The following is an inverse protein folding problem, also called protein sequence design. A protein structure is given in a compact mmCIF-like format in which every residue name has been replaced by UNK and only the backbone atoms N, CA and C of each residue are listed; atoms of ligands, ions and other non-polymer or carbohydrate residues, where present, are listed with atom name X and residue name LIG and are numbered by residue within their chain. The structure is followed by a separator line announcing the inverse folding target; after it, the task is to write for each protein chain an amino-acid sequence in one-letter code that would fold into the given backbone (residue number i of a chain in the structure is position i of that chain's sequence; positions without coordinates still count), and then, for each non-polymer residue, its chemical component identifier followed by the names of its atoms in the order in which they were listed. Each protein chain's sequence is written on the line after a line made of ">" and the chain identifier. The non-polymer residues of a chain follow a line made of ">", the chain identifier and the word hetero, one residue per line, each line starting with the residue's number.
data_IF_660642256901
#
_entry.id   IF_660642256901
#
_cell.length_a   1.000
_cell.length_b   1.000
_cell.length_c   1.000
_cell.angle_alpha   90.00
_cell.angle_beta   90.00
_cell.angle_gamma   90.00
#
_symmetry.space_group_name_H-M   'P 1'
#
loop_
_entity.id
_entity.type
_entity.pdbx_description
1 polymer ?
#
# COMPACT_ATOMS: atom_id res chain seq x y z
N UNK A 1 -9.67 -55.88 29.10
CA UNK A 1 -11.17 -55.17 28.32
C UNK A 1 -10.77 -53.81 28.27
N UNK A 2 -10.48 -53.46 26.73
CA UNK A 2 -10.27 -52.62 26.79
C UNK A 2 -11.75 -51.61 25.65
N UNK A 3 -12.06 -50.47 25.91
CA UNK A 3 -13.48 -49.81 25.74
C UNK A 3 -12.82 -49.49 24.27
N UNK A 4 -13.89 -48.90 23.16
CA UNK A 4 -14.00 -47.92 22.16
C UNK A 4 -13.55 -46.66 22.50
N UNK A 5 -12.36 -46.02 22.10
CA UNK A 5 -12.06 -44.56 21.97
C UNK A 5 -12.37 -43.94 21.20
N UNK A 6 -13.82 -43.23 21.17
CA UNK A 6 -14.60 -42.80 20.32
C UNK A 6 -13.29 -41.21 20.04
N UNK A 7 -12.22 -40.98 19.27
CA UNK A 7 -12.02 -39.77 18.65
C UNK A 7 -12.84 -39.29 17.62
N UNK A 8 -13.27 -38.21 18.39
CA UNK A 8 -14.03 -37.23 17.69
C UNK A 8 -13.07 -36.33 17.02
N UNK A 9 -13.05 -36.90 15.42
CA UNK A 9 -12.03 -36.03 14.67
C UNK A 9 -12.91 -34.19 14.41
N UNK A 10 -11.95 -33.45 15.26
CA UNK A 10 -12.89 -32.08 14.86
C UNK A 10 -12.74 -31.78 13.45
N UNK A 11 -13.88 -31.96 12.66
CA UNK A 11 -13.98 -31.19 11.32
C UNK A 11 -13.07 -30.07 11.39
N UNK A 12 -12.28 -29.69 10.94
CA UNK A 12 -11.17 -28.44 10.18
C UNK A 12 -12.51 -27.69 9.56
N UNK A 13 -13.29 -27.16 10.20
CA UNK A 13 -13.93 -26.23 10.06
C UNK A 13 -13.21 -25.64 8.57
N UNK A 14 -13.63 -26.01 7.26
CA UNK A 14 -12.79 -25.56 6.23
C UNK A 14 -13.47 -23.71 6.22
N UNK A 15 -12.92 -22.83 6.59
CA UNK A 15 -13.72 -21.50 6.66
C UNK A 15 -13.02 -21.34 5.36
N UNK A 16 -13.64 -21.05 4.25
CA UNK A 16 -13.45 -20.98 2.70
C UNK A 16 -12.88 -19.52 2.96
N UNK A 17 -11.74 -19.48 2.82
CA UNK A 17 -11.05 -18.11 2.26
C UNK A 17 -11.58 -16.95 1.45
N UNK A 18 -12.72 -16.82 1.76
CA UNK A 18 -12.79 -16.15 1.00
C UNK A 18 -12.10 -14.56 0.30
N UNK A 19 -11.42 -15.12 -0.51
CA UNK A 19 -10.16 -14.42 -1.21
C UNK A 19 -10.63 -13.32 -1.14
N UNK A 20 -10.32 -12.30 -0.59
CA UNK A 20 -10.78 -10.79 -0.63
C UNK A 20 -9.70 -10.32 -2.08
N UNK A 21 -10.86 -10.47 -3.27
CA UNK A 21 -9.98 -10.16 -4.60
C UNK A 21 -9.57 -8.82 -4.63
N UNK A 22 -8.53 -7.77 -3.85
CA UNK A 22 -8.31 -6.93 -4.03
C UNK A 22 -7.61 -6.42 -5.74
N UNK A 23 -8.60 -4.89 -5.94
CA UNK A 23 -8.04 -4.54 -7.23
C UNK A 23 -6.83 -3.99 -7.13
N UNK A 24 -6.25 -3.72 -8.05
CA UNK A 24 -4.87 -3.31 -8.27
C UNK A 24 -5.26 -1.72 -7.65
N UNK A 25 -3.88 -0.91 -7.26
CA UNK A 25 -3.89 0.06 -6.78
C UNK A 25 -3.64 1.14 -8.63
N UNK A 26 -4.40 2.08 -8.60
CA UNK A 26 -4.18 2.35 -10.23
C UNK A 26 -3.53 4.20 -9.52
N UNK A 27 -2.55 4.49 -10.35
CA UNK A 27 -1.86 5.19 -10.32
C UNK A 27 -1.22 5.84 -11.55
N UNK A 28 -1.41 7.55 -11.99
CA UNK A 28 -1.32 7.47 -13.34
C UNK A 28 0.42 8.31 -13.19
N UNK A 29 1.54 7.64 -13.63
CA UNK A 29 2.69 7.95 -13.14
C UNK A 29 3.24 9.13 -14.22
N UNK A 30 2.00 9.80 -15.23
CA UNK A 30 2.43 11.16 -15.54
C UNK A 30 2.53 12.55 -14.52
N UNK A 31 2.16 12.84 -13.65
CA UNK A 31 2.13 13.18 -12.54
C UNK A 31 3.86 13.13 -11.49
N UNK A 32 4.75 12.08 -12.28
CA UNK A 32 6.04 11.88 -11.13
C UNK A 32 6.89 12.39 -12.46
N UNK A 33 7.60 13.28 -12.43
CA UNK A 33 8.19 13.82 -13.03
C UNK A 33 9.81 12.79 -12.22
N UNK A 34 10.15 11.56 -13.19
CA UNK A 34 11.17 10.89 -12.42
C UNK A 34 12.35 10.94 -14.13
N UNK A 35 13.38 10.61 -12.80
CA UNK A 35 14.63 10.21 -13.86
C UNK A 35 14.60 8.99 -14.58
N UNK A 36 15.05 8.98 -15.48
CA UNK A 36 14.99 8.37 -16.91
C UNK A 36 15.02 6.57 -16.10
N UNK A 37 15.70 6.56 -14.97
CA UNK A 37 16.13 4.93 -14.54
C UNK A 37 15.47 4.46 -13.83
N UNK A 38 13.96 5.16 -13.02
CA UNK A 38 12.84 4.89 -11.65
C UNK A 38 11.64 4.49 -12.90
N UNK A 39 11.73 4.99 -14.27
CA UNK A 39 10.38 4.95 -15.18
C UNK A 39 10.10 3.62 -15.40
N UNK A 40 10.38 2.43 -15.70
CA UNK A 40 10.52 1.44 -15.67
C UNK A 40 9.94 0.61 -14.73
N UNK A 41 9.93 0.82 -13.85
CA UNK A 41 9.61 -0.44 -12.69
C UNK A 41 8.74 0.39 -12.16
N UNK A 42 8.41 1.46 -12.44
CA UNK A 42 7.20 2.43 -12.09
C UNK A 42 6.05 1.72 -12.61
N UNK A 43 6.42 2.30 -14.34
CA UNK A 43 5.37 2.35 -15.42
C UNK A 43 5.14 0.45 -15.31
N UNK A 44 5.62 -0.51 -15.26
CA UNK A 44 5.36 -1.97 -14.64
C UNK A 44 4.44 -1.97 -13.39
N UNK A 45 4.28 -1.40 -12.66
CA UNK A 45 3.90 -1.25 -11.44
C UNK A 45 2.23 -0.73 -11.63
N UNK A 46 2.12 0.26 -12.50
CA UNK A 46 1.22 0.80 -13.07
C UNK A 46 0.11 -0.09 -13.71
N UNK A 47 0.98 -0.81 -14.66
CA UNK A 47 0.14 -1.04 -16.05
C UNK A 47 -0.05 -2.73 -15.51
N UNK A 48 0.50 -3.16 -13.81
CA UNK A 48 -0.03 -4.49 -13.23
C UNK A 48 -1.77 -4.58 -12.86
N UNK A 49 -2.08 -5.03 -13.59
CA UNK A 49 -3.40 -6.05 -13.42
C UNK A 49 -4.33 -6.27 -12.38
N UNK A 50 -2.98 -6.64 -11.61
CA UNK A 50 -3.51 -7.48 -10.13
C UNK A 50 -2.70 -7.10 -9.11
N UNK A 51 -2.84 -7.26 -8.07
CA UNK A 51 -2.08 -7.37 -6.41
C UNK A 51 -1.65 -8.04 -6.34
N UNK A 52 -1.27 -9.58 -7.30
CA UNK A 52 -0.47 -10.50 -6.70
C UNK A 52 0.68 -9.62 -7.97
N UNK A 53 0.18 -8.97 -8.92
CA UNK A 53 1.23 -8.82 -9.85
C UNK A 53 2.41 -7.72 -9.10
N UNK A 54 1.36 -6.64 -8.95
CA UNK A 54 1.91 -5.29 -8.04
C UNK A 54 2.64 -5.25 -6.80
N UNK A 55 2.87 -6.51 -6.12
CA UNK A 55 3.40 -6.50 -5.17
C UNK A 55 4.43 -7.11 -4.91
N UNK A 56 5.43 -7.96 -5.84
CA UNK A 56 6.38 -8.63 -6.83
C UNK A 56 7.24 -7.63 -7.05
N UNK A 57 6.61 -6.49 -7.99
CA UNK A 57 7.44 -5.54 -8.49
C UNK A 57 7.62 -4.12 -7.28
N UNK A 58 6.57 -3.97 -6.32
CA UNK A 58 6.79 -3.02 -5.46
C UNK A 58 7.82 -3.48 -4.43
N UNK A 59 8.15 -5.19 -3.77
CA UNK A 59 9.26 -5.53 -3.24
C UNK A 59 10.66 -5.69 -4.18
N UNK A 60 10.30 -5.78 -5.31
CA UNK A 60 11.54 -5.52 -6.12
C UNK A 60 12.14 -3.90 -6.14
N UNK A 61 11.40 -2.74 -6.22
CA UNK A 61 11.51 -1.69 -6.35
C UNK A 61 12.18 -1.10 -4.56
N UNK A 62 11.44 -1.49 -3.50
CA UNK A 62 12.27 -1.35 -2.41
C UNK A 62 13.72 -2.01 -2.22
N UNK A 63 13.89 -3.24 -2.71
CA UNK A 63 14.88 -4.14 -2.47
C UNK A 63 16.43 -3.27 -3.23
N UNK A 64 15.91 -2.78 -4.51
CA UNK A 64 16.44 -2.24 -5.16
C UNK A 64 17.28 -1.14 -5.01
N UNK A 65 16.61 -0.13 -4.13
CA UNK A 65 17.11 1.13 -3.33
C UNK A 65 16.70 1.35 -1.72
N UNK A 66 17.20 -0.27 -0.73
CA UNK A 66 17.33 0.18 0.26
C UNK A 66 18.34 1.06 0.69
N UNK A 67 19.47 0.81 0.19
CA UNK A 67 20.79 1.63 0.75
C UNK A 67 20.75 3.47 0.43
N UNK A 68 19.66 3.93 -1.11
CA UNK A 68 20.11 5.54 -1.39
C UNK A 68 18.65 6.10 -1.25
N UNK A 69 17.73 5.38 -1.07
CA UNK A 69 15.91 5.85 -0.96
C UNK A 69 16.18 7.36 -1.13
N UNK A 70 15.94 7.41 -2.60
CA UNK A 70 15.95 8.70 -3.27
C UNK A 70 14.32 8.92 -3.22
N UNK A 71 14.27 10.49 -3.17
CA UNK A 71 13.46 11.42 -2.78
C UNK A 71 12.41 11.00 -3.99
N UNK A 72 12.52 10.25 -5.39
CA UNK A 72 11.32 10.11 -5.95
C UNK A 72 10.70 8.41 -5.65
N UNK A 73 11.21 7.47 -4.89
CA UNK A 73 11.01 6.53 -4.57
C UNK A 73 10.08 6.64 -3.51
N UNK A 74 10.55 7.36 -2.25
CA UNK A 74 9.75 8.37 -1.25
C UNK A 74 8.33 8.63 -1.51
N UNK A 75 8.21 9.36 -2.66
CA UNK A 75 7.21 10.23 -3.24
C UNK A 75 6.06 8.87 -4.01
N UNK A 76 7.00 8.15 -4.65
CA UNK A 76 6.24 6.81 -5.77
C UNK A 76 5.22 6.34 -4.05
N UNK A 77 5.60 5.56 -3.23
CA UNK A 77 5.79 4.78 -2.31
C UNK A 77 4.51 5.49 -1.47
N UNK A 78 4.26 7.07 -1.29
CA UNK A 78 3.33 7.55 -0.63
C UNK A 78 2.12 8.06 -1.30
N UNK A 79 2.39 7.89 -2.72
CA UNK A 79 1.43 7.95 -3.95
C UNK A 79 0.54 6.73 -3.93
N UNK A 80 1.04 5.51 -3.64
CA UNK A 80 0.96 4.26 -3.76
C UNK A 80 -0.19 3.77 -2.51
N UNK A 81 0.36 4.43 -1.43
CA UNK A 81 0.11 4.52 -0.20
C UNK A 81 -1.76 5.00 0.07
N UNK A 82 -1.46 6.14 -0.47
CA UNK A 82 -2.83 6.89 -0.25
C UNK A 82 -3.73 6.00 -1.39
N UNK A 83 -3.89 6.23 -2.24
CA UNK A 83 -4.58 5.44 -3.60
C UNK A 83 -4.85 3.94 -3.19
N UNK A 84 -4.19 3.49 -2.46
CA UNK A 84 -4.20 2.05 -1.86
C UNK A 84 -5.58 2.05 -0.64
N UNK A 85 -6.43 1.39 -1.08
CA UNK A 85 -7.47 1.13 0.10
C UNK A 85 -7.24 0.68 1.63
N UNK A 86 -8.03 1.18 2.18
CA UNK A 86 -7.90 0.28 3.97
C UNK A 86 -7.71 -1.16 4.08
N UNK A 87 -6.55 -1.76 4.09
CA UNK A 87 -6.74 -2.93 4.50
C UNK A 87 -6.30 -4.16 3.03
N UNK A 88 -5.78 -2.95 1.78
CA UNK A 88 -5.06 -2.91 1.29
C UNK A 88 -4.02 -3.80 1.10
N UNK A 89 -3.20 -4.96 0.94
CA UNK A 89 -1.93 -5.54 0.78
C UNK A 89 -0.68 -5.21 0.30
N UNK A 90 -0.66 -4.45 -1.02
CA UNK A 90 0.11 -2.87 -0.97
C UNK A 90 0.22 -1.80 -0.10
N UNK A 91 -0.91 -1.42 0.69
CA UNK A 91 -0.61 -0.12 1.80
C UNK A 91 -0.17 -0.98 2.88
N UNK A 92 -0.61 -2.41 3.45
CA UNK A 92 -0.08 -2.88 4.52
C UNK A 92 1.43 -3.46 4.33
N UNK A 93 1.73 -4.05 3.12
CA UNK A 93 3.47 -4.05 2.84
C UNK A 93 3.66 -2.53 2.92
N UNK A 94 3.66 -1.31 2.37
CA UNK A 94 4.11 -0.08 2.89
C UNK A 94 4.63 -0.04 4.15
N UNK A 95 2.94 0.09 5.07
CA UNK A 95 3.36 0.71 6.04
C UNK A 95 4.57 -0.71 6.94
N UNK A 96 4.18 -1.66 6.70
CA UNK A 96 5.33 -2.63 7.70
C UNK A 96 6.90 -2.37 7.22
N UNK A 97 7.00 -1.84 6.19
CA UNK A 97 8.18 -2.33 5.80
C UNK A 97 8.91 -0.45 6.19
N UNK A 98 7.88 0.77 5.86
CA UNK A 98 8.61 1.80 6.81
C UNK A 98 8.31 1.76 7.94
N UNK A 99 7.61 1.32 8.66
CA UNK A 99 7.55 1.01 10.37
C UNK A 99 8.92 0.58 10.88
N UNK A 100 9.28 -1.15 10.06
CA UNK A 100 10.35 -1.02 10.13
C UNK A 100 11.95 -0.83 10.48
N UNK A 101 11.86 0.40 9.11
CA UNK A 101 13.13 1.20 8.53
C UNK A 101 12.68 2.46 9.14
N UNK A 102 13.38 2.62 10.49
CA UNK A 102 13.54 4.12 10.79
C UNK A 102 14.16 5.38 9.77
N UNK A 103 15.19 5.07 9.69
CA UNK A 103 15.84 6.01 8.44
C UNK A 103 13.97 6.59 7.57
N UNK A 104 14.00 5.32 7.16
CA UNK A 104 12.89 5.81 6.00
C UNK A 104 11.57 6.59 6.71
N UNK A 105 11.14 6.29 7.69
CA UNK A 105 9.74 6.84 8.40
C UNK A 105 9.63 8.29 8.02
N UNK A 106 11.24 9.23 8.65
CA UNK A 106 10.87 10.51 9.11
C UNK A 106 10.76 11.12 7.49
N UNK A 107 11.43 10.90 6.46
CA UNK A 107 11.30 11.12 5.01
C UNK A 107 10.06 10.41 4.41
N UNK A 108 9.15 9.46 4.59
CA UNK A 108 7.98 9.24 4.18
C UNK A 108 7.10 10.09 4.64
N UNK A 109 7.11 10.27 6.07
CA UNK A 109 5.40 10.49 6.91
C UNK A 109 5.94 12.50 6.35
N UNK A 110 7.46 12.84 5.84
CA UNK A 110 7.22 14.08 5.40
C UNK A 110 6.61 14.62 4.54
N UNK A 111 6.87 13.44 3.51
CA UNK A 111 6.24 13.37 1.96
C UNK A 111 4.63 13.34 2.00
N UNK A 112 4.27 11.69 2.94
CA UNK A 112 2.86 11.91 3.11
C UNK A 112 2.01 13.41 3.68
N UNK A 113 2.94 13.94 5.04
CA UNK A 113 2.35 14.99 5.66
C UNK A 113 2.00 16.15 4.02
N UNK A 114 2.98 16.34 3.12
CA UNK A 114 2.80 17.44 2.67
C UNK A 114 1.54 17.41 1.45
N UNK A 115 1.87 16.04 0.82
CA UNK A 115 0.76 15.46 0.20
C UNK A 115 -0.47 15.38 0.77
N UNK A 116 -1.34 14.98 2.13
CA UNK A 116 -2.19 15.25 2.68
C UNK A 116 -2.50 16.76 2.77
N UNK A 117 -1.25 17.56 3.32
CA UNK A 117 -1.88 19.01 3.07
C UNK A 117 -1.99 19.23 1.96
N UNK A 118 -1.51 19.19 0.57
CA UNK A 118 -2.11 19.86 -0.77
C UNK A 118 -3.24 19.62 -0.85
N UNK A 119 -4.01 18.35 -0.12
CA UNK A 119 -5.01 17.67 -0.88
C UNK A 119 -6.33 17.83 -0.12
N UNK A 120 -5.73 18.46 1.01
CA UNK A 120 -7.09 19.35 2.01
C UNK A 120 -6.98 20.72 1.48
N UNK A 121 -5.78 21.19 1.30
CA UNK A 121 -5.69 22.47 0.62
C UNK A 121 -6.42 22.98 -0.69
N UNK A 122 -6.68 21.66 -1.38
CA UNK A 122 -7.55 22.01 -2.48
C UNK A 122 -9.36 22.28 -2.38
N UNK A 123 -9.50 22.18 -0.90
CA UNK A 123 -10.68 22.68 -0.80
C UNK A 123 -12.11 21.80 -1.69
N UNK A 124 -12.16 20.23 -1.34
CA UNK A 124 -12.62 19.98 -2.53
C UNK A 124 -14.40 20.22 -2.31
N UNK A 125 -15.18 20.85 -3.53
CA UNK A 125 -16.04 21.87 -3.29
C UNK A 125 -17.78 20.50 -2.95
N UNK A 126 -17.47 19.27 -3.63
CA UNK A 126 -18.67 17.96 -3.87
C UNK A 126 -17.90 17.06 -2.81
N UNK A 127 -19.47 16.85 -1.90
CA UNK A 127 -19.18 15.89 -0.68
C UNK A 127 -18.28 14.55 -1.16
N UNK A 128 -17.89 13.80 -2.35
CA UNK A 128 -17.36 12.66 -2.43
C UNK A 128 -16.12 12.88 -2.50
N UNK A 129 -15.79 13.87 -2.81
CA UNK A 129 -14.33 14.30 -2.70
C UNK A 129 -13.69 14.41 -1.36
N UNK A 130 -14.68 15.24 -0.20
CA UNK A 130 -14.17 15.42 0.98
C UNK A 130 -14.51 14.58 1.99
N UNK A 131 -15.12 13.05 1.27
CA UNK A 131 -15.61 12.42 2.08
C UNK A 131 -14.14 11.45 1.40
N UNK A 132 -13.49 11.36 0.11
CA UNK A 132 -11.91 10.43 0.05
C UNK A 132 -11.35 11.15 0.78
N UNK A 133 -10.90 12.90 0.84
CA UNK A 133 -9.91 12.90 1.84
C UNK A 133 -9.84 12.83 3.04
N UNK A 134 -11.21 12.70 3.72
CA UNK A 134 -11.44 12.61 5.34
C UNK A 134 -10.89 11.19 5.11
N UNK A 135 -11.49 10.08 4.55
CA UNK A 135 -11.02 8.81 4.50
C UNK A 135 -9.95 8.37 4.74
N UNK A 136 -8.88 9.24 3.53
CA UNK A 136 -7.68 8.72 3.25
C UNK A 136 -6.73 9.33 4.42
N UNK A 137 -7.25 10.79 4.96
CA UNK A 137 -6.42 11.08 5.94
C UNK A 137 -6.60 10.22 7.40
N UNK A 138 -7.86 10.07 8.00
CA UNK A 138 -8.31 8.72 8.90
C UNK A 138 -7.06 8.06 8.78
N UNK A 139 -7.18 7.33 7.64
CA UNK A 139 -6.42 5.44 7.57
C UNK A 139 -4.90 6.00 7.42
N UNK A 140 -4.41 6.83 7.17
CA UNK A 140 -3.16 7.17 7.16
C UNK A 140 -2.94 7.92 9.10
N UNK A 141 -3.72 8.80 9.98
CA UNK A 141 -3.59 8.18 11.30
C UNK A 141 -3.63 7.61 11.94
N UNK A 142 -4.42 6.20 11.09
CA UNK A 142 -4.75 5.25 12.07
C UNK A 142 -3.01 4.32 11.99
N UNK A 143 -2.46 4.23 10.92
CA UNK A 143 -1.18 3.52 10.56
C UNK A 143 0.24 4.48 10.97
N UNK A 144 0.73 5.45 11.21
CA UNK A 144 1.32 6.08 11.54
C UNK A 144 1.23 7.41 12.45
#
# INVERSE_FOLDING_TARGET
>A
MSGPIFRKRRDSDSKTKKSIDFSPVNISISSFITSDEHDELFQKFADATSTNEQLPILRKIVDLYEDTYDTDIIKFMVVVYLQADAGHPVKCFISRYVTKNNNLQKSFTSVLASQISTRISAEPTHYKEYLDVVSKVATCIENF
#
